data_IF_682107118063
#
_entry.id   IF_682107118063
#
_cell.length_a   1.000
_cell.length_b   1.000
_cell.length_c   1.000
_cell.angle_alpha   90.00
_cell.angle_beta   90.00
_cell.angle_gamma   90.00
#
_symmetry.space_group_name_H-M   'P 1'
#
loop_
_entity.id
_entity.type
_entity.pdbx_description
1 polymer ?
#
# COMPACT_ATOMS: atom_id res chain seq x y z
N UNK A 1 13.73 23.42 11.97
CA UNK A 1 12.50 22.46 11.36
C UNK A 1 12.73 21.40 12.08
N UNK A 2 11.45 20.77 12.66
CA UNK A 2 11.90 19.31 13.35
C UNK A 2 11.42 18.77 11.86
N UNK A 3 12.01 17.85 11.77
CA UNK A 3 11.39 16.35 10.56
C UNK A 3 10.78 15.72 11.63
N UNK A 4 9.69 15.55 11.66
CA UNK A 4 9.05 14.54 12.40
C UNK A 4 9.12 13.16 10.99
N UNK A 5 9.56 12.23 11.65
CA UNK A 5 9.30 11.11 10.93
C UNK A 5 8.95 9.53 11.32
N UNK A 6 8.29 9.10 10.76
CA UNK A 6 6.77 8.09 10.39
C UNK A 6 7.05 6.95 10.14
N UNK A 7 7.46 6.05 11.52
CA UNK A 7 7.78 4.70 10.96
C UNK A 7 6.40 3.68 11.50
N UNK A 8 6.49 2.71 10.35
CA UNK A 8 5.80 1.53 10.38
C UNK A 8 6.16 0.16 10.49
N UNK A 9 5.37 0.10 11.84
CA UNK A 9 5.84 -1.34 12.65
C UNK A 9 5.21 -2.47 12.26
N UNK A 10 6.00 -3.52 11.70
CA UNK A 10 5.33 -4.89 11.54
C UNK A 10 5.69 -6.27 12.50
N UNK A 11 4.58 -6.47 13.14
CA UNK A 11 4.93 -8.04 13.79
C UNK A 11 4.39 -9.13 12.91
N UNK A 12 5.10 -9.97 12.70
CA UNK A 12 5.45 -11.43 12.47
C UNK A 12 5.06 -12.32 13.41
N UNK A 13 4.10 -12.40 14.14
CA UNK A 13 4.35 -13.55 14.91
C UNK A 13 5.02 -14.71 14.69
N UNK A 14 5.96 -15.04 15.63
CA UNK A 14 6.99 -15.71 15.04
C UNK A 14 8.15 -15.87 15.43
N UNK A 15 8.90 -14.28 15.05
CA UNK A 15 10.60 -14.02 14.92
C UNK A 15 10.16 -12.89 16.00
N UNK A 16 11.46 -12.88 17.02
CA UNK A 16 11.44 -12.00 17.79
C UNK A 16 12.36 -10.78 17.80
N UNK A 17 12.44 -10.68 16.25
CA UNK A 17 13.20 -9.37 15.51
C UNK A 17 12.25 -8.34 14.95
N UNK A 18 12.27 -7.06 15.30
CA UNK A 18 11.51 -5.62 15.04
C UNK A 18 11.75 -5.43 13.62
N UNK A 19 10.78 -5.83 12.50
CA UNK A 19 11.13 -5.29 11.50
C UNK A 19 10.73 -4.07 10.73
N UNK A 20 11.34 -2.86 10.67
CA UNK A 20 11.11 -1.53 9.75
C UNK A 20 10.76 -1.90 8.17
N UNK A 21 9.08 -1.04 8.11
CA UNK A 21 9.02 -0.81 6.63
C UNK A 21 10.40 0.24 6.38
N UNK A 22 11.10 -0.30 5.02
CA UNK A 22 11.96 1.16 4.43
C UNK A 22 11.10 0.75 3.23
N UNK A 23 10.36 2.08 3.09
CA UNK A 23 10.13 2.39 1.44
C UNK A 23 10.94 2.88 0.70
N UNK A 24 11.81 1.81 0.20
CA UNK A 24 13.02 2.08 -0.95
C UNK A 24 12.39 2.79 -2.17
N UNK A 25 11.42 2.91 -2.78
CA UNK A 25 10.75 3.60 -3.74
C UNK A 25 10.44 5.10 -3.39
N UNK A 26 11.81 5.33 -4.44
CA UNK A 26 12.40 7.57 -4.21
C UNK A 26 10.75 7.97 -4.97
N UNK A 27 10.03 7.29 -5.66
CA UNK A 27 8.88 8.03 -5.91
C UNK A 27 8.17 8.45 -5.20
N UNK A 28 8.24 10.14 -5.90
CA UNK A 28 7.06 11.37 -5.17
C UNK A 28 5.76 10.24 -4.99
N UNK A 29 4.82 10.34 -4.35
CA UNK A 29 3.42 10.18 -4.26
C UNK A 29 2.70 11.02 -5.07
N UNK A 30 2.43 10.97 -6.18
CA UNK A 30 1.44 11.33 -7.18
C UNK A 30 -0.04 11.53 -6.61
N UNK A 31 -0.39 13.01 -6.68
CA UNK A 31 -1.46 13.12 -5.84
C UNK A 31 -2.42 14.19 -6.96
N UNK A 32 -3.85 13.97 -6.94
CA UNK A 32 -4.49 15.20 -8.19
C UNK A 32 -6.07 15.44 -7.49
N UNK A 33 -6.20 16.63 -7.43
CA UNK A 33 -7.70 16.69 -7.34
C UNK A 33 -8.77 16.20 -7.95
N UNK A 34 -8.61 15.83 -9.38
CA UNK A 34 -9.93 14.97 -9.98
C UNK A 34 -9.88 14.04 -9.42
N UNK A 35 -11.24 13.84 -8.91
CA UNK A 35 -11.82 12.83 -8.14
C UNK A 35 -12.07 11.54 -9.03
N UNK A 36 -12.59 11.12 -10.65
CA UNK A 36 -12.27 10.30 -11.75
C UNK A 36 -10.89 9.94 -11.89
N UNK A 37 -10.43 10.60 -11.62
CA UNK A 37 -8.58 10.04 -11.85
C UNK A 37 -8.29 10.01 -10.58
N UNK A 38 -8.37 10.50 -9.17
CA UNK A 38 -8.39 9.75 -8.05
C UNK A 38 -8.63 7.95 -7.62
N UNK A 39 -9.99 7.87 -8.15
CA UNK A 39 -10.47 6.75 -8.55
C UNK A 39 -9.49 5.65 -9.04
N UNK A 40 -9.44 6.00 -10.48
CA UNK A 40 -8.43 5.21 -11.16
C UNK A 40 -7.13 4.95 -10.89
N UNK A 41 -6.22 5.69 -10.05
CA UNK A 41 -5.13 5.74 -9.34
C UNK A 41 -4.96 4.74 -8.17
N UNK A 42 -6.40 5.08 -7.77
CA UNK A 42 -6.28 3.68 -6.11
C UNK A 42 -6.76 2.25 -7.09
N UNK A 43 -7.25 2.09 -8.39
CA UNK A 43 -7.67 0.95 -8.97
C UNK A 43 -6.15 0.23 -8.94
N UNK A 44 -5.21 1.10 -9.83
CA UNK A 44 -4.21 0.62 -10.91
C UNK A 44 -3.40 0.50 -9.53
N UNK A 45 -2.94 1.12 -8.32
CA UNK A 45 -2.61 0.94 -6.56
C UNK A 45 -3.04 -0.36 -6.12
N UNK A 46 -3.80 -1.01 -5.92
CA UNK A 46 -4.59 -2.05 -5.92
C UNK A 46 -4.32 -3.61 -6.68
N UNK A 47 -4.20 -3.12 -7.75
CA UNK A 47 -4.40 -3.98 -9.28
C UNK A 47 -2.36 -4.65 -8.89
N UNK A 48 -1.43 -3.21 -8.68
CA UNK A 48 0.13 -3.42 -8.60
C UNK A 48 0.32 -4.00 -7.15
N UNK A 49 -0.82 -3.62 -5.91
CA UNK A 49 -0.48 -4.51 -4.52
C UNK A 49 -0.99 -6.04 -4.94
N UNK A 50 -2.04 -6.28 -5.40
CA UNK A 50 -2.47 -7.70 -6.35
C UNK A 50 -1.27 -8.47 -6.85
N UNK A 51 -0.07 -7.87 -7.88
CA UNK A 51 0.53 -8.53 -8.38
C UNK A 51 1.83 -8.71 -7.48
N UNK A 52 1.90 -7.59 -6.50
CA UNK A 52 3.54 -7.78 -5.56
C UNK A 52 3.19 -8.87 -4.49
N UNK A 53 2.08 -8.92 -3.85
CA UNK A 53 1.42 -10.30 -2.73
C UNK A 53 1.34 -11.66 -3.50
N UNK A 54 0.83 -11.78 -4.73
CA UNK A 54 0.88 -12.71 -5.34
C UNK A 54 2.00 -13.69 -5.13
N UNK A 55 1.93 -14.83 -4.30
CA UNK A 55 2.99 -15.87 -4.44
C UNK A 55 2.19 -17.04 -4.23
N UNK A 56 3.05 -18.64 -3.77
CA UNK A 56 2.92 -19.90 -4.04
C UNK A 56 1.79 -19.97 -2.63
N UNK A 57 1.61 -19.05 -1.62
CA UNK A 57 1.02 -19.78 -0.99
C UNK A 57 -0.25 -18.40 -0.69
N UNK A 58 -0.17 -17.98 -1.31
CA UNK A 58 -1.13 -16.54 -1.20
C UNK A 58 -1.64 -15.90 -2.70
N UNK A 59 -2.95 -16.28 -3.07
CA UNK A 59 -3.49 -15.95 -4.42
C UNK A 59 -5.02 -14.39 -3.82
N UNK A 60 -4.31 -13.43 -4.02
CA UNK A 60 -5.08 -12.17 -3.68
C UNK A 60 -5.83 -12.19 -5.01
N UNK A 61 -7.28 -11.63 -4.58
CA UNK A 61 -8.37 -11.30 -5.67
C UNK A 61 -7.85 -9.30 -5.59
N UNK A 62 -8.34 -8.75 -6.58
CA UNK A 62 -9.31 -7.49 -6.38
C UNK A 62 -10.16 -7.72 -6.33
N UNK A 63 -11.48 -7.52 -5.31
CA UNK A 63 -13.16 -7.33 -4.85
C UNK A 63 -13.16 -5.67 -5.47
N UNK A 64 -14.08 -5.55 -6.26
CA UNK A 64 -14.89 -4.04 -5.92
C UNK A 64 -15.71 -3.74 -4.84
N UNK A 65 -15.99 -2.86 -4.12
CA UNK A 65 -17.11 -2.64 -2.93
C UNK A 65 -17.75 -1.29 -3.18
N UNK A 66 -18.83 -1.57 -3.93
CA UNK A 66 -19.50 -0.67 -3.40
C UNK A 66 -20.00 0.14 -2.17
N UNK A 67 -19.21 1.88 -2.22
CA UNK A 67 -19.47 2.41 -0.49
C UNK A 67 -20.25 3.51 -0.92
N UNK A 68 -21.60 3.86 -0.10
CA UNK A 68 -22.19 4.65 0.23
C UNK A 68 -21.67 5.76 0.74
N UNK A 69 -21.48 7.06 0.23
CA UNK A 69 -21.07 8.60 0.35
C UNK A 69 -21.43 8.99 1.57
#
# INVERSE_FOLDING_TARGET
MKNTKFIVKVNRGGTHVLQYVRRIDRTPIQTTINRKLALVMGRFTAEDAVKSLQNSRCSPELVSVQVRA
#
